data_IF_539284086481
#
_entry.id   IF_539284086481
#
_cell.length_a   1.000
_cell.length_b   1.000
_cell.length_c   1.000
_cell.angle_alpha   90.00
_cell.angle_beta   90.00
_cell.angle_gamma   90.00
#
_symmetry.space_group_name_H-M   'P 1'
#
loop_
_entity.id
_entity.type
_entity.pdbx_description
1 polymer ?
2 branched ?
3 non-polymer ?
4 non-polymer ?
5 non-polymer ?
6 non-polymer ?
7 water ?
#
# COMPACT_ATOMS: atom_id res chain seq x y z
N UNK A 4 -4.54 -22.69 11.16
CA UNK A 4 -3.50 -22.04 10.39
C UNK A 4 -3.57 -22.44 8.91
N UNK A 5 -4.80 -22.51 8.35
CA UNK A 5 -5.03 -22.85 6.94
C UNK A 5 -4.34 -21.80 6.04
N UNK A 6 -4.50 -20.52 6.39
CA UNK A 6 -3.94 -19.39 5.64
C UNK A 6 -2.40 -19.41 5.54
N UNK A 7 -1.71 -19.72 6.66
CA UNK A 7 -0.26 -19.77 6.76
C UNK A 7 0.39 -20.92 6.00
N UNK A 8 -0.36 -22.03 5.85
CA UNK A 8 0.11 -23.23 5.13
C UNK A 8 -0.24 -23.17 3.64
N UNK A 9 -1.49 -22.81 3.32
CA UNK A 9 -1.92 -22.70 1.92
C UNK A 9 -1.31 -21.46 1.23
N UNK A 10 -0.98 -20.40 2.01
CA UNK A 10 -0.38 -19.20 1.41
C UNK A 10 0.99 -18.94 2.03
N UNK A 11 1.03 -18.16 3.14
CA UNK A 11 2.24 -17.78 3.86
C UNK A 11 1.87 -17.05 5.19
N UNK A 12 2.84 -16.84 6.08
CA UNK A 12 2.61 -16.11 7.32
C UNK A 12 2.39 -14.61 7.02
N UNK A 13 3.14 -14.05 6.05
CA UNK A 13 3.00 -12.67 5.62
C UNK A 13 2.49 -12.67 4.19
N UNK A 14 1.39 -11.99 3.91
CA UNK A 14 0.86 -11.87 2.56
C UNK A 14 0.75 -10.41 2.23
N UNK A 15 1.50 -9.98 1.22
CA UNK A 15 1.52 -8.58 0.82
C UNK A 15 1.05 -8.44 -0.60
N UNK A 16 0.16 -7.47 -0.87
CA UNK A 16 -0.21 -7.19 -2.23
C UNK A 16 0.23 -5.77 -2.59
N UNK A 17 0.51 -5.55 -3.86
CA UNK A 17 0.92 -4.25 -4.33
C UNK A 17 0.44 -4.06 -5.76
N UNK A 18 0.55 -2.84 -6.24
CA UNK A 18 0.19 -2.51 -7.59
C UNK A 18 1.32 -1.64 -8.16
N UNK A 19 1.70 -1.89 -9.40
CA UNK A 19 2.77 -1.14 -10.05
C UNK A 19 2.45 -1.04 -11.53
N UNK A 20 2.61 0.16 -12.09
CA UNK A 20 2.33 0.47 -13.48
C UNK A 20 3.46 1.36 -13.98
N UNK A 21 4.30 0.81 -14.86
CA UNK A 21 5.45 1.53 -15.39
C UNK A 21 6.73 0.89 -14.94
N UNK A 22 7.78 0.95 -15.78
CA UNK A 22 9.10 0.38 -15.49
C UNK A 22 9.67 0.96 -14.19
N UNK A 23 9.49 2.25 -13.95
CA UNK A 23 10.00 2.88 -12.74
C UNK A 23 9.37 2.28 -11.49
N UNK A 24 8.03 2.09 -11.50
CA UNK A 24 7.32 1.54 -10.34
C UNK A 24 7.53 0.04 -10.18
N UNK A 25 7.84 -0.66 -11.29
CA UNK A 25 8.20 -2.07 -11.27
C UNK A 25 9.62 -2.24 -10.71
N UNK A 26 10.52 -1.34 -11.04
CA UNK A 26 11.88 -1.34 -10.53
C UNK A 26 11.85 -1.14 -8.99
N UNK A 27 10.99 -0.23 -8.51
CA UNK A 27 10.82 -0.01 -7.08
C UNK A 27 10.08 -1.15 -6.42
N UNK A 28 9.16 -1.82 -7.12
CA UNK A 28 8.42 -2.94 -6.57
C UNK A 28 9.37 -4.07 -6.23
N UNK A 29 10.37 -4.34 -7.09
CA UNK A 29 11.35 -5.38 -6.79
C UNK A 29 12.14 -5.00 -5.51
N UNK A 30 12.49 -3.72 -5.41
CA UNK A 30 13.22 -3.21 -4.25
C UNK A 30 12.36 -3.35 -3.00
N UNK A 31 11.08 -3.03 -3.07
CA UNK A 31 10.17 -3.21 -1.94
C UNK A 31 10.16 -4.67 -1.48
N UNK A 32 10.01 -5.59 -2.40
CA UNK A 32 10.00 -7.02 -2.10
C UNK A 32 11.29 -7.48 -1.46
N UNK A 33 12.46 -7.10 -2.02
CA UNK A 33 13.75 -7.45 -1.42
C UNK A 33 13.85 -6.88 0.00
N UNK A 34 13.43 -5.62 0.21
CA UNK A 34 13.47 -5.03 1.54
C UNK A 34 12.60 -5.80 2.56
N UNK A 35 11.44 -6.30 2.15
CA UNK A 35 10.60 -7.13 3.02
C UNK A 35 11.37 -8.42 3.44
N UNK A 36 11.96 -9.11 2.45
CA UNK A 36 12.66 -10.38 2.64
C UNK A 36 13.93 -10.24 3.45
N UNK A 37 14.62 -9.10 3.35
CA UNK A 37 15.82 -8.86 4.15
C UNK A 37 15.47 -8.64 5.65
N UNK A 38 14.22 -8.38 5.98
CA UNK A 38 13.81 -8.07 7.35
C UNK A 38 12.87 -9.09 7.98
N UNK A 39 12.71 -10.26 7.38
CA UNK A 39 11.86 -11.30 7.95
C UNK A 39 12.40 -12.68 7.61
N UNK A 40 12.16 -13.60 8.53
CA UNK A 40 12.40 -15.02 8.37
C UNK A 40 11.05 -15.78 8.31
N UNK A 41 9.92 -15.08 8.35
CA UNK A 41 8.63 -15.70 8.19
C UNK A 41 8.39 -15.96 6.70
N UNK A 42 7.44 -16.86 6.39
CA UNK A 42 7.15 -17.16 4.99
C UNK A 42 6.39 -15.97 4.42
N UNK A 43 6.76 -15.56 3.20
CA UNK A 43 6.13 -14.44 2.55
C UNK A 43 5.54 -14.84 1.22
N UNK A 44 4.39 -14.26 0.90
CA UNK A 44 3.77 -14.43 -0.39
C UNK A 44 3.38 -13.05 -0.87
N UNK A 45 3.81 -12.70 -2.10
CA UNK A 45 3.44 -11.43 -2.70
C UNK A 45 2.34 -11.66 -3.71
N UNK A 46 1.35 -10.80 -3.76
CA UNK A 46 0.22 -10.92 -4.67
C UNK A 46 0.21 -9.68 -5.54
N UNK A 47 0.10 -9.87 -6.87
CA UNK A 47 0.18 -8.74 -7.79
C UNK A 47 -1.07 -8.55 -8.58
N UNK A 48 -1.44 -7.29 -8.82
CA UNK A 48 -2.58 -6.95 -9.65
C UNK A 48 -2.00 -7.05 -11.05
N UNK A 49 -2.20 -8.19 -11.65
CA UNK A 49 -1.60 -8.67 -12.87
C UNK A 49 -1.70 -7.78 -14.11
N UNK A 50 -2.88 -7.27 -14.44
CA UNK A 50 -3.08 -6.54 -15.69
C UNK A 50 -2.25 -5.25 -15.89
N UNK A 51 -1.70 -4.68 -14.82
CA UNK A 51 -0.90 -3.47 -14.93
C UNK A 51 0.56 -3.71 -15.23
N UNK A 52 1.03 -4.92 -14.93
CA UNK A 52 2.40 -5.32 -15.08
C UNK A 52 2.83 -5.54 -16.53
N UNK A 53 4.10 -5.28 -16.77
CA UNK A 53 4.71 -5.47 -18.06
C UNK A 53 5.01 -6.95 -18.20
N UNK A 54 5.15 -7.44 -19.46
CA UNK A 54 5.55 -8.85 -19.64
C UNK A 54 6.95 -9.11 -19.03
N UNK A 55 7.89 -8.15 -19.07
CA UNK A 55 9.23 -8.35 -18.50
C UNK A 55 9.15 -8.55 -16.98
N UNK A 56 8.30 -7.79 -16.28
CA UNK A 56 8.19 -7.94 -14.84
C UNK A 56 7.70 -9.34 -14.48
N UNK A 57 6.64 -9.81 -15.14
CA UNK A 57 6.04 -11.13 -14.92
C UNK A 57 6.99 -12.28 -15.29
N UNK A 58 7.92 -12.01 -16.21
CA UNK A 58 8.91 -12.99 -16.58
C UNK A 58 10.00 -13.04 -15.49
N UNK A 59 10.36 -11.88 -14.93
CA UNK A 59 11.42 -11.80 -13.93
C UNK A 59 10.99 -12.26 -12.52
N UNK A 60 9.70 -12.15 -12.16
CA UNK A 60 9.22 -12.48 -10.81
C UNK A 60 9.58 -13.92 -10.35
N UNK A 61 9.60 -14.99 -11.18
CA UNK A 61 10.05 -16.30 -10.63
C UNK A 61 11.51 -16.29 -10.22
N UNK A 62 12.35 -15.46 -10.85
CA UNK A 62 13.76 -15.33 -10.52
C UNK A 62 13.90 -14.63 -9.19
N UNK A 63 13.11 -13.55 -8.96
CA UNK A 63 13.10 -12.85 -7.67
C UNK A 63 12.63 -13.82 -6.58
N UNK A 64 11.55 -14.56 -6.85
CA UNK A 64 10.98 -15.51 -5.93
C UNK A 64 11.97 -16.56 -5.49
N UNK A 65 12.76 -17.10 -6.42
CA UNK A 65 13.73 -18.16 -6.08
C UNK A 65 14.95 -17.62 -5.35
N UNK A 66 15.37 -16.40 -5.68
CA UNK A 66 16.52 -15.76 -5.09
C UNK A 66 16.22 -15.31 -3.68
N UNK A 67 15.04 -14.70 -3.45
CA UNK A 67 14.66 -14.15 -2.16
C UNK A 67 13.82 -15.09 -1.28
N UNK A 68 13.35 -16.19 -1.85
CA UNK A 68 12.61 -17.20 -1.11
C UNK A 68 11.21 -16.80 -0.75
N UNK A 69 10.42 -16.41 -1.75
CA UNK A 69 9.02 -16.07 -1.51
C UNK A 69 8.13 -16.75 -2.53
N UNK A 70 6.86 -16.90 -2.19
CA UNK A 70 5.86 -17.37 -3.12
C UNK A 70 5.19 -16.09 -3.71
N UNK A 71 4.44 -16.28 -4.79
CA UNK A 71 3.70 -15.20 -5.39
C UNK A 71 2.50 -15.72 -6.15
N UNK A 72 1.59 -14.81 -6.44
CA UNK A 72 0.40 -15.14 -7.19
C UNK A 72 -0.07 -13.90 -7.93
N UNK A 73 -0.49 -14.10 -9.17
CA UNK A 73 -1.01 -13.03 -10.01
C UNK A 73 -2.52 -13.04 -9.88
N UNK A 74 -3.11 -11.90 -9.49
CA UNK A 74 -4.56 -11.80 -9.42
C UNK A 74 -5.05 -11.00 -10.61
N UNK A 75 -5.96 -11.59 -11.38
CA UNK A 75 -6.54 -10.90 -12.53
C UNK A 75 -8.02 -10.77 -12.22
N UNK A 76 -8.43 -9.62 -11.67
CA UNK A 76 -9.83 -9.38 -11.35
C UNK A 76 -10.36 -8.31 -12.30
N UNK A 77 -11.55 -8.55 -12.89
CA UNK A 77 -12.15 -7.65 -13.86
C UNK A 77 -13.11 -6.70 -13.18
N UNK A 78 -12.96 -5.38 -13.42
CA UNK A 78 -13.82 -4.32 -12.86
C UNK A 78 -15.28 -4.59 -13.24
N UNK A 79 -16.18 -4.72 -12.24
CA UNK A 79 -17.60 -4.99 -12.53
C UNK A 79 -18.22 -3.92 -13.41
N UNK A 80 -18.97 -4.30 -14.46
CA UNK A 80 -19.56 -3.33 -15.37
C UNK A 80 -20.48 -2.33 -14.73
N UNK A 81 -21.19 -2.75 -13.67
CA UNK A 81 -22.11 -1.85 -12.98
C UNK A 81 -21.37 -0.70 -12.27
N UNK A 82 -20.17 -0.97 -11.78
CA UNK A 82 -19.40 -0.05 -10.96
C UNK A 82 -18.74 1.03 -11.78
N UNK A 83 -18.99 2.31 -11.44
CA UNK A 83 -18.44 3.45 -12.18
C UNK A 83 -16.95 3.32 -12.49
N UNK A 84 -16.59 3.29 -13.78
CA UNK A 84 -15.21 3.12 -14.20
C UNK A 84 -14.40 4.38 -14.05
N UNK A 85 -13.07 4.26 -14.07
CA UNK A 85 -12.18 5.40 -13.99
C UNK A 85 -11.44 5.50 -15.29
N UNK A 86 -11.61 6.60 -15.99
CA UNK A 86 -10.96 6.90 -17.27
C UNK A 86 -9.43 7.08 -17.10
N UNK A 87 -9.00 7.69 -15.99
CA UNK A 87 -7.59 7.93 -15.70
C UNK A 87 -6.93 6.67 -15.13
N UNK A 88 -5.84 6.19 -15.75
CA UNK A 88 -5.16 4.97 -15.29
C UNK A 88 -4.73 5.06 -13.84
N UNK A 89 -4.29 6.24 -13.39
CA UNK A 89 -3.91 6.42 -11.99
C UNK A 89 -5.06 6.11 -11.04
N UNK A 90 -6.26 6.61 -11.37
CA UNK A 90 -7.46 6.39 -10.57
C UNK A 90 -7.98 4.97 -10.68
N UNK A 91 -7.79 4.33 -11.83
CA UNK A 91 -8.19 2.94 -12.01
C UNK A 91 -7.35 2.04 -11.08
N UNK A 92 -6.05 2.31 -11.02
CA UNK A 92 -5.12 1.62 -10.15
C UNK A 92 -5.50 1.84 -8.69
N UNK A 93 -5.89 3.05 -8.32
CA UNK A 93 -6.34 3.33 -6.96
C UNK A 93 -7.58 2.56 -6.62
N UNK A 94 -8.47 2.38 -7.59
CA UNK A 94 -9.67 1.59 -7.42
C UNK A 94 -9.31 0.15 -7.11
N UNK A 95 -8.30 -0.39 -7.77
CA UNK A 95 -7.86 -1.76 -7.52
C UNK A 95 -7.29 -1.96 -6.12
N UNK A 96 -6.77 -0.90 -5.51
CA UNK A 96 -6.22 -0.98 -4.16
C UNK A 96 -7.33 -1.10 -3.12
N UNK A 97 -8.43 -0.36 -3.28
CA UNK A 97 -9.41 -0.23 -2.23
C UNK A 97 -10.79 -0.83 -2.47
N UNK A 98 -11.21 -0.99 -3.73
CA UNK A 98 -12.57 -1.42 -4.01
C UNK A 98 -12.84 -2.92 -4.03
N UNK A 99 -11.81 -3.76 -4.17
CA UNK A 99 -12.01 -5.18 -4.37
C UNK A 99 -11.30 -6.05 -3.34
N UNK A 100 -11.11 -5.53 -2.11
CA UNK A 100 -10.34 -6.26 -1.09
C UNK A 100 -10.90 -7.61 -0.74
N UNK A 101 -12.23 -7.78 -0.85
CA UNK A 101 -12.93 -9.04 -0.60
C UNK A 101 -13.00 -10.00 -1.78
N UNK A 102 -12.70 -9.57 -3.00
CA UNK A 102 -12.79 -10.43 -4.18
C UNK A 102 -11.46 -10.74 -4.85
N UNK A 103 -10.36 -10.02 -4.50
CA UNK A 103 -9.06 -10.29 -5.11
C UNK A 103 -8.38 -11.53 -4.58
N UNK A 104 -8.62 -11.85 -3.31
CA UNK A 104 -7.90 -12.94 -2.66
C UNK A 104 -8.80 -14.14 -2.36
N UNK A 105 -8.19 -15.35 -2.29
CA UNK A 105 -9.00 -16.54 -1.99
C UNK A 105 -9.58 -16.49 -0.61
N UNK A 106 -10.75 -17.12 -0.43
CA UNK A 106 -11.40 -17.12 0.88
C UNK A 106 -10.53 -17.76 1.97
N UNK A 107 -9.58 -18.62 1.60
CA UNK A 107 -8.65 -19.25 2.54
C UNK A 107 -7.53 -18.30 3.05
N UNK A 108 -7.51 -17.02 2.57
CA UNK A 108 -6.51 -16.07 3.02
C UNK A 108 -7.19 -15.20 4.03
N UNK A 109 -6.72 -15.17 5.28
CA UNK A 109 -7.37 -14.40 6.31
C UNK A 109 -6.81 -12.99 6.52
N UNK A 110 -5.64 -12.67 5.93
CA UNK A 110 -5.04 -11.36 6.13
C UNK A 110 -4.07 -11.02 5.01
N UNK A 111 -4.13 -9.78 4.53
CA UNK A 111 -3.25 -9.31 3.49
C UNK A 111 -2.87 -7.87 3.80
N UNK A 112 -1.68 -7.45 3.39
CA UNK A 112 -1.20 -6.11 3.65
C UNK A 112 -0.90 -5.47 2.33
N UNK A 113 -1.40 -4.26 2.10
CA UNK A 113 -0.99 -3.52 0.92
C UNK A 113 0.26 -2.78 1.33
N UNK A 114 1.32 -2.88 0.52
CA UNK A 114 2.58 -2.15 0.73
C UNK A 114 2.84 -1.50 -0.62
N UNK A 115 3.01 -0.19 -0.64
CA UNK A 115 3.21 0.53 -1.87
C UNK A 115 4.45 0.10 -2.61
N UNK A 116 4.39 0.09 -3.95
CA UNK A 116 5.49 -0.31 -4.83
C UNK A 116 6.73 0.49 -4.59
N UNK A 117 6.60 1.77 -4.22
CA UNK A 117 7.73 2.62 -3.95
C UNK A 117 8.22 2.57 -2.49
N UNK A 118 7.74 1.61 -1.69
CA UNK A 118 8.15 1.56 -0.28
C UNK A 118 9.49 0.87 -0.03
N UNK A 119 10.13 1.23 1.11
CA UNK A 119 11.30 0.57 1.59
C UNK A 119 10.92 0.08 2.99
N UNK A 120 10.96 -1.24 3.19
CA UNK A 120 10.60 -1.87 4.43
C UNK A 120 11.84 -2.08 5.28
N UNK A 121 11.78 -1.69 6.56
CA UNK A 121 12.87 -1.78 7.54
C UNK A 121 12.39 -2.48 8.81
N UNK A 122 11.47 -3.43 8.67
CA UNK A 122 10.88 -4.13 9.80
C UNK A 122 10.41 -5.52 9.39
N UNK A 123 10.14 -6.37 10.38
CA UNK A 123 9.55 -7.67 10.13
C UNK A 123 8.08 -7.41 9.93
N UNK A 124 7.60 -7.61 8.71
CA UNK A 124 6.19 -7.37 8.38
C UNK A 124 5.25 -8.32 9.12
N UNK A 125 5.75 -9.40 9.76
CA UNK A 125 4.90 -10.25 10.59
C UNK A 125 4.44 -9.44 11.85
N UNK A 126 5.16 -8.38 12.24
CA UNK A 126 4.69 -7.51 13.34
C UNK A 126 3.37 -6.84 12.97
N UNK A 127 3.16 -6.54 11.66
CA UNK A 127 1.90 -5.93 11.24
C UNK A 127 0.79 -6.98 11.18
N UNK A 128 1.13 -8.22 10.81
CA UNK A 128 0.20 -9.32 10.83
C UNK A 128 -0.33 -9.52 12.26
N UNK A 129 0.58 -9.43 13.24
CA UNK A 129 0.23 -9.63 14.65
C UNK A 129 -0.39 -8.44 15.32
N UNK A 130 -0.33 -7.24 14.72
CA UNK A 130 -0.87 -6.02 15.30
C UNK A 130 -2.35 -6.12 15.59
N UNK A 131 -2.76 -5.85 16.84
CA UNK A 131 -4.19 -5.95 17.18
C UNK A 131 -5.02 -4.88 16.50
N UNK A 132 -6.06 -5.31 15.77
CA UNK A 132 -6.94 -4.38 15.09
C UNK A 132 -8.18 -4.03 15.85
N UNK A 133 -8.41 -4.65 17.03
CA UNK A 133 -9.57 -4.38 17.86
C UNK A 133 -10.91 -4.47 17.09
N UNK A 134 -11.04 -5.44 16.19
CA UNK A 134 -12.27 -5.60 15.43
C UNK A 134 -12.39 -4.83 14.14
N UNK A 135 -11.43 -3.94 13.85
CA UNK A 135 -11.45 -3.17 12.61
C UNK A 135 -11.09 -4.07 11.47
N UNK A 136 -11.76 -3.94 10.32
CA UNK A 136 -11.42 -4.80 9.17
C UNK A 136 -10.10 -4.41 8.52
N UNK A 137 -9.59 -3.19 8.79
CA UNK A 137 -8.30 -2.75 8.27
C UNK A 137 -7.67 -1.67 9.15
N UNK A 138 -6.35 -1.57 9.04
CA UNK A 138 -5.57 -0.60 9.78
C UNK A 138 -4.64 0.19 8.88
N UNK A 139 -4.63 1.50 9.09
CA UNK A 139 -3.82 2.41 8.30
C UNK A 139 -3.08 3.31 9.26
N UNK A 140 -1.88 3.75 8.86
CA UNK A 140 -1.12 4.70 9.62
C UNK A 140 -1.70 6.11 9.35
N UNK A 141 -1.67 6.99 10.35
CA UNK A 141 -2.14 8.35 10.11
C UNK A 141 -1.11 9.15 9.30
N UNK A 142 -1.57 10.24 8.67
CA UNK A 142 -0.70 11.18 7.99
C UNK A 142 0.05 11.90 9.06
N UNK A 143 1.38 12.01 8.91
CA UNK A 143 2.17 12.66 9.94
C UNK A 143 1.80 14.12 10.11
N UNK A 144 1.89 14.60 11.35
CA UNK A 144 1.76 16.03 11.64
C UNK A 144 3.15 16.59 12.04
N UNK A 145 4.17 15.72 12.24
CA UNK A 145 5.48 16.07 12.79
C UNK A 145 6.33 17.05 11.98
N UNK A 146 6.15 17.18 10.65
CA UNK A 146 6.92 18.16 9.88
C UNK A 146 6.09 19.42 9.88
N UNK A 147 6.29 20.28 10.90
CA UNK A 147 5.46 21.47 11.11
C UNK A 147 5.52 22.44 9.97
N UNK A 148 6.66 22.53 9.26
CA UNK A 148 6.76 23.49 8.15
C UNK A 148 5.85 23.15 6.96
N UNK A 149 5.29 21.94 6.91
CA UNK A 149 4.39 21.56 5.82
C UNK A 149 2.91 21.69 6.11
N UNK A 150 2.54 22.37 7.21
CA UNK A 150 1.17 22.56 7.64
C UNK A 150 0.22 23.17 6.59
N UNK A 151 0.72 24.08 5.76
CA UNK A 151 -0.07 24.70 4.71
C UNK A 151 -0.55 23.71 3.65
N UNK A 152 0.17 22.60 3.48
CA UNK A 152 -0.20 21.58 2.50
C UNK A 152 -1.07 20.45 3.09
N UNK A 153 -1.32 20.46 4.42
CA UNK A 153 -2.13 19.45 5.06
C UNK A 153 -3.59 19.83 4.86
N UNK A 154 -4.10 19.54 3.66
CA UNK A 154 -5.47 19.87 3.25
C UNK A 154 -6.53 19.31 4.22
N UNK A 155 -6.22 18.19 4.86
CA UNK A 155 -7.12 17.52 5.76
C UNK A 155 -7.28 18.21 7.13
N UNK A 156 -6.41 19.18 7.44
CA UNK A 156 -6.45 19.90 8.70
C UNK A 156 -7.38 21.13 8.71
N UNK A 157 -7.92 21.52 7.54
CA UNK A 157 -8.87 22.64 7.40
C UNK A 157 -9.98 22.24 6.36
N UNK A 158 -10.95 23.11 6.12
CA UNK A 158 -11.97 22.89 5.11
C UNK A 158 -12.92 21.75 5.37
N UNK A 159 -13.36 21.12 4.28
CA UNK A 159 -14.30 20.02 4.31
C UNK A 159 -13.77 18.83 5.15
N UNK A 160 -12.48 18.45 4.99
CA UNK A 160 -11.93 17.33 5.78
C UNK A 160 -11.88 17.57 7.29
N UNK A 161 -11.45 18.77 7.74
CA UNK A 161 -11.42 19.03 9.18
C UNK A 161 -12.80 18.98 9.81
N UNK A 162 -13.82 19.42 9.07
CA UNK A 162 -15.19 19.40 9.57
C UNK A 162 -15.75 17.99 9.53
N UNK A 163 -15.46 17.25 8.47
CA UNK A 163 -15.94 15.89 8.30
C UNK A 163 -15.34 14.90 9.31
N UNK A 164 -14.04 15.00 9.55
CA UNK A 164 -13.33 14.07 10.41
C UNK A 164 -13.65 14.18 11.88
N UNK A 165 -14.03 15.39 12.36
CA UNK A 165 -14.34 15.62 13.78
C UNK A 165 -13.17 15.23 14.67
N UNK A 166 -11.95 15.55 14.21
CA UNK A 166 -10.74 15.22 14.96
C UNK A 166 -10.16 13.82 14.72
N UNK A 167 -10.84 12.97 13.95
CA UNK A 167 -10.32 11.64 13.60
C UNK A 167 -9.08 11.84 12.72
N UNK A 168 -8.15 10.87 12.73
CA UNK A 168 -6.98 11.01 11.88
C UNK A 168 -7.34 10.85 10.42
N UNK A 169 -6.60 11.53 9.55
CA UNK A 169 -6.71 11.37 8.12
C UNK A 169 -5.51 10.44 7.83
N UNK A 170 -5.80 9.23 7.46
CA UNK A 170 -4.84 8.15 7.26
C UNK A 170 -4.23 8.14 5.86
N UNK A 171 -3.02 7.65 5.78
CA UNK A 171 -2.32 7.55 4.49
C UNK A 171 -2.55 6.14 3.95
N UNK A 172 -2.87 6.04 2.65
CA UNK A 172 -3.18 4.76 2.00
C UNK A 172 -1.97 4.06 1.36
N UNK A 173 -0.75 4.45 1.70
CA UNK A 173 0.46 3.82 1.21
C UNK A 173 0.64 2.43 1.76
N UNK A 174 0.22 2.21 3.01
CA UNK A 174 0.34 0.91 3.69
C UNK A 174 -0.94 0.65 4.46
N UNK A 175 -1.42 -0.58 4.45
CA UNK A 175 -2.57 -0.96 5.24
C UNK A 175 -2.68 -2.46 5.39
N UNK A 176 -3.12 -2.89 6.58
CA UNK A 176 -3.32 -4.29 6.86
C UNK A 176 -4.80 -4.55 6.78
N UNK A 177 -5.20 -5.56 6.06
CA UNK A 177 -6.59 -5.93 5.92
C UNK A 177 -6.79 -7.30 6.57
N UNK A 178 -7.65 -7.36 7.57
CA UNK A 178 -8.04 -8.60 8.20
C UNK A 178 -9.18 -9.02 7.28
N UNK A 179 -8.90 -9.89 6.33
CA UNK A 179 -9.86 -10.32 5.34
C UNK A 179 -11.06 -11.01 5.94
N UNK A 180 -10.88 -11.81 7.00
CA UNK A 180 -11.98 -12.47 7.68
C UNK A 180 -12.96 -11.46 8.18
N UNK A 181 -12.50 -10.41 8.88
CA UNK A 181 -13.37 -9.36 9.43
C UNK A 181 -13.97 -8.49 8.35
N UNK A 182 -13.22 -8.27 7.26
CA UNK A 182 -13.68 -7.48 6.13
C UNK A 182 -14.88 -8.16 5.47
N UNK A 183 -14.82 -9.49 5.34
CA UNK A 183 -15.86 -10.30 4.76
C UNK A 183 -17.04 -10.30 5.70
N UNK A 184 -16.81 -10.53 7.01
CA UNK A 184 -17.87 -10.51 8.05
C UNK A 184 -18.67 -9.25 8.02
N UNK A 185 -18.01 -8.11 7.73
CA UNK A 185 -18.66 -6.80 7.77
C UNK A 185 -19.19 -6.35 6.41
N UNK A 186 -19.02 -7.17 5.32
CA UNK A 186 -19.37 -6.79 3.95
C UNK A 186 -18.77 -5.41 3.58
N UNK A 187 -17.55 -5.10 4.10
CA UNK A 187 -16.94 -3.81 3.83
C UNK A 187 -16.64 -3.57 2.37
N UNK A 188 -16.38 -4.61 1.61
CA UNK A 188 -16.11 -4.49 0.18
C UNK A 188 -17.34 -4.00 -0.56
N UNK A 189 -18.52 -4.61 -0.25
CA UNK A 189 -19.79 -4.23 -0.88
C UNK A 189 -20.16 -2.80 -0.50
N UNK A 190 -19.95 -2.43 0.76
CA UNK A 190 -20.24 -1.10 1.25
C UNK A 190 -19.28 -0.05 0.71
N UNK A 191 -17.98 -0.40 0.53
CA UNK A 191 -17.01 0.55 -0.03
C UNK A 191 -17.36 0.75 -1.50
N UNK A 192 -17.65 -0.34 -2.25
CA UNK A 192 -18.07 -0.20 -3.65
C UNK A 192 -19.31 0.67 -3.81
N UNK A 193 -20.32 0.48 -2.95
CA UNK A 193 -21.55 1.28 -3.03
C UNK A 193 -21.32 2.76 -2.73
N UNK A 194 -20.55 3.07 -1.67
CA UNK A 194 -20.28 4.48 -1.34
C UNK A 194 -19.43 5.12 -2.42
N UNK A 195 -18.45 4.38 -2.95
CA UNK A 195 -17.61 4.88 -4.05
C UNK A 195 -18.50 5.17 -5.26
N UNK A 196 -19.41 4.26 -5.60
CA UNK A 196 -20.25 4.43 -6.77
C UNK A 196 -21.14 5.66 -6.65
N UNK A 197 -21.69 5.93 -5.45
CA UNK A 197 -22.52 7.10 -5.23
C UNK A 197 -21.67 8.37 -5.24
N UNK A 198 -20.54 8.38 -4.51
CA UNK A 198 -19.68 9.55 -4.41
C UNK A 198 -19.10 9.94 -5.73
N UNK A 199 -18.62 8.97 -6.51
CA UNK A 199 -17.97 9.24 -7.78
C UNK A 199 -18.89 9.77 -8.88
N UNK A 200 -20.19 9.92 -8.63
CA UNK A 200 -21.08 10.55 -9.61
C UNK A 200 -20.68 12.04 -9.76
N UNK A 201 -20.13 12.65 -8.69
CA UNK A 201 -19.57 14.00 -8.67
C UNK A 201 -18.11 13.81 -9.07
N UNK A 202 -17.69 14.31 -10.25
CA UNK A 202 -16.30 14.08 -10.67
C UNK A 202 -15.24 14.82 -9.85
N UNK A 203 -15.65 15.75 -8.98
CA UNK A 203 -14.72 16.46 -8.08
C UNK A 203 -14.42 15.66 -6.79
N UNK A 204 -15.30 14.72 -6.42
CA UNK A 204 -15.20 13.88 -5.24
C UNK A 204 -14.07 12.85 -5.37
N UNK A 205 -13.57 12.37 -4.23
CA UNK A 205 -12.52 11.37 -4.07
C UNK A 205 -11.27 11.71 -4.88
N UNK A 206 -10.72 12.93 -4.71
CA UNK A 206 -9.50 13.32 -5.46
C UNK A 206 -8.36 12.30 -5.32
N UNK A 207 -8.18 11.73 -4.12
CA UNK A 207 -7.18 10.72 -3.81
C UNK A 207 -8.03 9.51 -3.51
N UNK A 208 -8.58 8.89 -4.54
CA UNK A 208 -9.56 7.80 -4.46
C UNK A 208 -9.27 6.74 -3.39
N UNK A 209 -8.07 6.14 -3.41
CA UNK A 209 -7.70 5.09 -2.48
C UNK A 209 -7.58 5.56 -1.02
N UNK A 210 -7.29 6.83 -0.83
CA UNK A 210 -7.06 7.40 0.49
C UNK A 210 -8.35 8.00 1.05
N UNK A 211 -9.03 8.80 0.24
CA UNK A 211 -10.26 9.47 0.66
C UNK A 211 -11.39 8.49 1.01
N UNK A 212 -11.53 7.41 0.26
CA UNK A 212 -12.62 6.48 0.52
C UNK A 212 -12.58 5.86 1.93
N UNK A 213 -11.47 5.19 2.38
CA UNK A 213 -11.46 4.64 3.75
C UNK A 213 -11.51 5.71 4.84
N UNK A 214 -10.96 6.90 4.59
CA UNK A 214 -11.06 8.01 5.52
C UNK A 214 -12.50 8.51 5.64
N UNK A 215 -13.24 8.51 4.54
CA UNK A 215 -14.66 8.91 4.48
C UNK A 215 -15.50 7.89 5.24
N UNK A 216 -15.19 6.60 5.07
CA UNK A 216 -15.95 5.53 5.68
C UNK A 216 -15.55 5.14 7.10
N UNK A 217 -14.55 5.76 7.71
CA UNK A 217 -14.03 5.32 9.02
C UNK A 217 -15.01 5.41 10.21
N UNK A 218 -16.15 6.08 10.05
CA UNK A 218 -17.16 6.11 11.12
C UNK A 218 -18.04 4.86 11.06
N UNK A 219 -18.06 4.14 9.93
CA UNK A 219 -18.93 2.98 9.80
C UNK A 219 -18.19 1.69 9.40
N UNK A 220 -16.99 1.83 8.79
CA UNK A 220 -16.06 0.75 8.46
C UNK A 220 -14.81 1.19 9.23
N UNK A 221 -14.68 0.72 10.47
CA UNK A 221 -13.59 1.21 11.32
C UNK A 221 -12.19 1.03 10.77
N UNK A 222 -11.34 1.99 11.11
CA UNK A 222 -9.92 1.92 10.80
C UNK A 222 -9.20 1.83 12.13
N UNK A 223 -8.35 0.83 12.28
CA UNK A 223 -7.50 0.74 13.44
C UNK A 223 -6.34 1.67 13.08
N UNK A 224 -6.18 2.79 13.78
CA UNK A 224 -5.08 3.71 13.48
C UNK A 224 -3.79 3.07 13.93
N UNK A 225 -2.97 2.71 12.97
CA UNK A 225 -1.69 2.05 13.23
C UNK A 225 -0.73 3.00 13.87
N UNK A 226 0.24 2.49 14.64
CA UNK A 226 1.31 3.36 15.17
C UNK A 226 1.95 4.21 14.08
N UNK A 227 2.22 5.47 14.36
CA UNK A 227 2.82 6.39 13.38
C UNK A 227 4.06 5.83 12.67
N UNK A 228 4.87 5.11 13.41
CA UNK A 228 6.09 4.51 12.88
C UNK A 228 5.89 3.53 11.75
N UNK A 229 4.66 3.05 11.53
CA UNK A 229 4.39 2.12 10.46
C UNK A 229 4.56 2.73 9.09
N UNK A 230 4.40 4.06 8.93
CA UNK A 230 4.54 4.68 7.62
C UNK A 230 5.20 6.06 7.79
N UNK A 231 6.39 6.22 7.27
CA UNK A 231 7.10 7.50 7.32
C UNK A 231 7.28 8.00 5.90
N UNK A 232 6.93 9.26 5.68
CA UNK A 232 7.18 9.90 4.42
C UNK A 232 7.79 11.24 4.73
N UNK A 233 8.89 11.60 4.06
CA UNK A 233 9.56 12.85 4.34
C UNK A 233 8.71 14.07 4.18
N UNK A 234 7.78 14.09 3.24
CA UNK A 234 6.92 15.25 3.03
C UNK A 234 6.18 15.70 4.29
N UNK A 235 5.68 14.73 5.07
CA UNK A 235 4.85 15.03 6.23
C UNK A 235 5.50 14.70 7.56
N UNK A 236 6.55 13.85 7.55
CA UNK A 236 7.17 13.38 8.76
C UNK A 236 8.55 13.96 8.97
N UNK A 237 8.83 14.23 10.24
CA UNK A 237 10.07 14.82 10.68
C UNK A 237 11.27 13.94 10.45
N UNK A 238 12.45 14.57 10.34
CA UNK A 238 13.69 13.84 10.21
C UNK A 238 13.94 12.99 11.42
N UNK A 239 13.62 13.53 12.61
CA UNK A 239 13.82 12.87 13.90
C UNK A 239 13.08 11.55 14.04
N UNK A 240 11.94 11.39 13.33
CA UNK A 240 11.20 10.14 13.43
C UNK A 240 11.60 9.10 12.39
N UNK A 241 12.51 9.42 11.45
CA UNK A 241 12.92 8.44 10.44
C UNK A 241 13.57 7.19 11.08
N UNK A 242 14.39 7.39 12.12
CA UNK A 242 15.06 6.28 12.78
C UNK A 242 14.06 5.27 13.39
N UNK A 243 12.84 5.69 13.66
CA UNK A 243 11.82 4.80 14.21
C UNK A 243 10.98 4.12 13.12
N UNK A 244 10.97 4.69 11.90
CA UNK A 244 10.21 4.19 10.77
C UNK A 244 10.43 2.73 10.47
N UNK A 245 9.32 2.01 10.48
CA UNK A 245 9.26 0.62 10.16
C UNK A 245 9.24 0.46 8.64
N UNK A 246 8.55 1.35 7.92
CA UNK A 246 8.49 1.39 6.46
C UNK A 246 8.54 2.85 6.04
N UNK A 247 9.03 3.07 4.86
CA UNK A 247 9.15 4.39 4.26
C UNK A 247 8.34 4.42 2.97
N UNK A 248 7.60 5.50 2.74
CA UNK A 248 6.88 5.74 1.51
C UNK A 248 7.57 6.94 0.84
N UNK A 249 7.83 6.87 -0.47
CA UNK A 249 8.48 7.98 -1.17
C UNK A 249 7.39 8.90 -1.69
N UNK A 250 6.50 9.37 -0.81
CA UNK A 250 5.37 10.15 -1.23
C UNK A 250 5.78 11.52 -1.77
N UNK A 251 4.98 12.01 -2.72
CA UNK A 251 5.19 13.27 -3.39
C UNK A 251 5.23 14.43 -2.43
N UNK A 252 6.17 15.36 -2.69
CA UNK A 252 6.34 16.56 -1.92
C UNK A 252 5.81 17.73 -2.75
N UNK A 253 4.65 18.28 -2.39
CA UNK A 253 4.09 19.38 -3.19
C UNK A 253 4.89 20.68 -3.13
N UNK A 254 5.79 20.83 -2.14
CA UNK A 254 6.63 22.00 -1.99
C UNK A 254 7.89 21.94 -2.85
N UNK A 255 8.60 20.81 -2.83
CA UNK A 255 9.84 20.66 -3.58
C UNK A 255 9.67 20.06 -4.96
N UNK A 256 8.63 19.26 -5.16
CA UNK A 256 8.38 18.55 -6.42
C UNK A 256 9.61 17.73 -6.89
N UNK A 257 10.47 17.30 -5.94
CA UNK A 257 11.69 16.54 -6.19
C UNK A 257 11.38 15.25 -6.91
N UNK A 258 12.15 14.86 -7.95
CA UNK A 258 11.84 13.61 -8.66
C UNK A 258 11.89 12.37 -7.76
N UNK A 259 11.15 11.33 -8.17
CA UNK A 259 11.00 10.07 -7.46
C UNK A 259 12.32 9.36 -7.10
N UNK A 260 13.17 9.08 -8.08
CA UNK A 260 14.44 8.40 -7.82
C UNK A 260 15.41 9.27 -7.01
N UNK A 261 15.31 10.60 -7.10
CA UNK A 261 16.15 11.47 -6.30
C UNK A 261 15.77 11.33 -4.82
N UNK A 262 14.44 11.31 -4.50
CA UNK A 262 13.92 11.13 -3.14
C UNK A 262 14.43 9.78 -2.62
N UNK A 263 14.33 8.73 -3.44
CA UNK A 263 14.79 7.40 -3.06
C UNK A 263 16.28 7.36 -2.65
N UNK A 264 17.20 7.85 -3.50
CA UNK A 264 18.62 7.81 -3.22
C UNK A 264 19.02 8.72 -2.10
N UNK A 265 18.41 9.92 -2.05
CA UNK A 265 18.74 10.89 -1.02
C UNK A 265 18.26 10.46 0.38
N UNK A 266 17.00 10.00 0.50
CA UNK A 266 16.47 9.65 1.80
C UNK A 266 16.88 8.30 2.31
N UNK A 267 16.98 7.30 1.43
CA UNK A 267 17.17 5.90 1.84
C UNK A 267 18.53 5.36 1.44
N UNK A 268 19.47 5.27 2.40
CA UNK A 268 20.83 4.83 2.03
C UNK A 268 20.96 3.41 1.46
N UNK A 269 20.07 2.50 1.87
CA UNK A 269 20.09 1.13 1.37
C UNK A 269 19.36 0.93 0.05
N UNK A 270 18.76 1.98 -0.50
CA UNK A 270 18.03 1.91 -1.76
C UNK A 270 18.94 1.46 -2.89
N UNK A 271 20.12 2.10 -3.09
CA UNK A 271 21.01 1.66 -4.16
C UNK A 271 21.53 0.26 -3.91
N UNK A 272 21.69 -0.16 -2.66
CA UNK A 272 22.13 -1.52 -2.36
C UNK A 272 21.12 -2.54 -2.91
N UNK A 273 19.80 -2.30 -2.70
CA UNK A 273 18.77 -3.20 -3.20
C UNK A 273 18.71 -3.12 -4.72
N UNK A 274 18.74 -1.90 -5.27
CA UNK A 274 18.68 -1.66 -6.71
C UNK A 274 19.83 -2.37 -7.43
N UNK A 275 21.06 -2.24 -6.92
CA UNK A 275 22.22 -2.89 -7.51
C UNK A 275 22.18 -4.40 -7.35
N UNK A 276 21.65 -4.90 -6.24
CA UNK A 276 21.54 -6.33 -5.96
C UNK A 276 20.53 -6.96 -6.92
N UNK A 277 19.42 -6.26 -7.18
CA UNK A 277 18.40 -6.77 -8.10
C UNK A 277 18.92 -6.70 -9.52
N UNK A 278 19.67 -5.64 -9.88
CA UNK A 278 20.30 -5.53 -11.19
C UNK A 278 21.38 -6.61 -11.38
N UNK A 279 22.10 -6.98 -10.29
CA UNK A 279 23.10 -8.05 -10.32
C UNK A 279 22.40 -9.40 -10.51
N UNK A 280 21.22 -9.61 -9.87
CA UNK A 280 20.42 -10.82 -10.06
C UNK A 280 19.96 -10.88 -11.52
N UNK A 281 19.55 -9.76 -12.11
CA UNK A 281 19.12 -9.69 -13.51
C UNK A 281 20.27 -10.08 -14.47
N UNK A 282 21.52 -9.57 -14.23
CA UNK A 282 22.68 -9.92 -15.06
C UNK A 282 23.13 -11.37 -14.83
N UNK A 283 22.82 -11.96 -13.68
CA UNK A 283 23.17 -13.35 -13.39
C UNK A 283 22.22 -14.29 -14.13
N UNK A 284 20.94 -13.91 -14.25
CA UNK A 284 19.91 -14.68 -14.97
C UNK A 284 20.16 -14.58 -16.48
N UNK A 285 20.52 -13.37 -16.96
CA UNK A 285 20.76 -13.05 -18.36
C UNK A 285 21.92 -13.87 -18.96
N UNK A 286 22.98 -14.09 -18.17
CA UNK A 286 24.14 -14.87 -18.58
C UNK A 286 24.04 -16.32 -18.10
X LIG B 1 16.68 -14.73 10.72
X LIG B 1 16.84 -13.55 11.69
X LIG B 1 18.32 -13.28 11.96
X LIG B 1 19.00 -14.56 12.45
X LIG B 1 18.80 -15.67 11.43
X LIG B 1 19.39 -17.01 11.85
X LIG B 1 14.95 -11.99 11.50
X LIG B 1 14.46 -10.72 10.89
X LIG B 1 16.19 -12.36 11.16
X LIG B 1 18.47 -12.25 12.93
X LIG B 1 20.37 -14.32 12.71
X LIG B 1 17.39 -15.87 11.23
X LIG B 1 18.88 -17.47 13.09
X LIG B 1 14.25 -12.67 12.25
X LIG B 2 20.81 -14.50 14.04
X LIG B 2 22.32 -14.72 14.04
X LIG B 2 22.78 -15.00 15.48
X LIG B 2 22.35 -13.84 16.37
X LIG B 2 20.85 -13.57 16.27
X LIG B 2 20.42 -12.29 16.98
X LIG B 2 23.17 -15.56 11.90
X LIG B 2 23.53 -16.77 11.10
X LIG B 2 22.72 -15.78 13.15
X LIG B 2 24.20 -15.16 15.51
X LIG B 2 22.73 -14.09 17.72
X LIG B 2 20.48 -13.39 14.88
X LIG B 2 21.20 -11.17 16.59
X LIG B 2 23.29 -14.43 11.45
X LIG B 3 23.68 -13.23 18.32
X LIG B 3 24.31 -13.93 19.51
X LIG B 3 25.36 -13.02 20.14
X LIG B 3 26.37 -12.53 19.08
X LIG B 3 25.64 -11.89 17.90
X LIG B 3 26.59 -11.55 16.77
X LIG B 3 24.90 -15.16 19.10
X LIG B 3 26.03 -13.68 21.22
X LIG B 3 27.27 -11.58 19.65
X LIG B 3 24.68 -12.82 17.38
X LIG B 3 27.36 -12.67 16.35
X LIG C 1 3.96 5.84 -2.80
X LIG D 1 2.49 6.45 -10.98
X LIG D 1 2.87 5.62 -12.03
X LIG D 1 2.82 4.28 -11.74
X LIG D 1 2.44 3.70 -10.56
X LIG D 1 2.09 4.62 -9.53
X LIG D 1 2.13 5.94 -9.77
X LIG D 1 3.32 6.05 -13.08
X LIG D 1 2.43 2.47 -10.46
X LIG D 1 2.40 7.89 -11.26
X LIG D 1 1.02 8.47 -10.97
X LIG D 1 0.09 8.21 -12.02
X LIG D 1 1.37 9.94 -10.82
X LIG D 1 2.73 9.89 -10.12
X LIG D 1 3.27 8.58 -10.39
X LIG D 1 1.51 10.55 -12.10
X LIG D 1 2.75 10.18 -8.64
X LIG D 1 2.19 9.06 -7.91
X LIG D 1 2.95 8.28 -6.67
X LIG D 1 4.39 8.11 -6.90
X LIG D 1 2.16 7.04 -6.49
X LIG D 1 2.63 9.30 -5.49
X LIG D 1 2.76 9.08 -3.91
X LIG D 1 2.79 10.40 -3.27
X LIG D 1 3.88 8.18 -3.61
X LIG D 1 1.37 8.45 -3.50
X LIG D 1 0.82 8.55 -2.23
X LIG D 1 0.93 7.19 -1.55
X LIG D 1 0.13 6.18 -2.36
X LIG D 1 -1.30 6.65 -2.57
X LIG D 1 -1.35 8.05 -3.15
X LIG D 1 -2.76 8.59 -3.13
X LIG D 1 2.29 6.77 -1.51
X LIG D 1 0.15 4.91 -1.72
X LIG D 1 -1.91 5.80 -3.53
X LIG D 1 -0.54 8.94 -2.36
X LIG D 1 -2.81 9.98 -3.46
X LIG E 1 -5.41 15.86 17.08
X LIG E 1 -6.53 15.49 18.00
X LIG E 1 -3.88 15.17 17.76
X LIG E 1 -4.99 17.60 17.39
X LIG F 1 -15.19 14.14 2.44
X LIG F 1 -12.45 16.30 -1.15
X LIG F 1 -10.23 15.13 -1.07
X LIG F 1 -9.12 16.14 -0.68
X LIG F 1 -9.59 17.65 -2.43
X LIG F 1 -10.82 16.82 -2.98
X LIG F 1 -13.51 16.23 1.61
X LIG F 1 -14.65 14.15 1.15
X LIG F 1 -15.67 11.96 0.63
X LIG F 1 -14.94 13.05 0.27
X LIG F 1 -14.87 15.15 3.25
X LIG F 1 -14.01 16.21 2.86
X LIG F 1 -13.81 15.19 0.69
X LIG F 1 -13.32 15.15 -0.63
X LIG F 1 -13.63 14.09 -1.44
X LIG F 1 -14.44 13.03 -1.00
X LIG F 1 -11.30 15.77 -1.96
X LIG F 1 -8.61 16.80 -1.82
X LIG G 1 0.02 11.64 -6.44
X LIG G 1 0.89 12.61 -7.18
X LIG G 1 -1.70 12.16 -6.69
X LIG G 1 0.08 12.07 -4.68
X LIG H 1 22.91 10.56 -4.51
X LIG H 1 22.22 10.45 -5.87
X LIG H 1 23.07 8.87 -3.85
X LIG H 1 21.72 11.14 -3.27
X LIG I 1 17.77 -0.86 8.82
X LIG I 1 16.39 -1.44 8.76
X LIG I 1 17.63 0.89 9.28
X LIG I 1 18.32 -0.57 7.12
X LIG J 1 -19.39 -6.93 -7.82
X LIG J 1 -19.68 -8.39 -7.57
X LIG J 1 -17.80 -6.72 -6.99
X LIG J 1 -20.34 -5.95 -6.64
#
# INVERSE_FOLDING_TARGET
ETGSVSKTEHAEINIFSVASGHLYERMLNIMMASVMHHTNHTVKFWFIEQFLSPSFKDFIPHMAAEYGFKYEMVTYKWPHWLRQQKEKQREIWGYKILFLDVLFPLSLDKVIFVDADQIVRTDMYDLVEHPLDGAPYGFAPMCDSRVEMEGYRFWKTGYWANYLKGKPYHISALYVVDLQRFRELAAGDRLRQQYHALSADPNSLANLDQDLPNHMQFTIPIATLPQEWLWCETWCSDETLKDARTIDLCNNPMTKEPKLDRARRQVPEWTKYDEEIAELARRVREGTKHHHHHH
NAG C1 C2 C3 C4 C5 C6 C7 C8 N2 O3 O4 O5 O6 O7
NAG C1 C2 C3 C4 C5 C6 C7 C8 N2 O3 O4 O5 O6 O7
BMA C1 C2 C3 C4 C5 C6 O2 O3 O4 O5 O6
CA CA
UPG N1 C2 N3 C4 C5 C6 O2 O4 C1C C2C O2C C3C C4C O4C O3C C5C O5C PA O1A O2A O3A PB O1B O2B O3B C1' C2' C3' C4' C5' C6' O2' O3' O4' O5' O6'
DMS S O C1 C2
JM3 N1 C4 C5 C6 C7 C8 C10 C13 O C C12 C11 C9 C3 C2 C1 N O1
DMS S O C1 C2
DMS S O C1 C2
DMS S O C1 C2
DMS S O C1 C2
#
